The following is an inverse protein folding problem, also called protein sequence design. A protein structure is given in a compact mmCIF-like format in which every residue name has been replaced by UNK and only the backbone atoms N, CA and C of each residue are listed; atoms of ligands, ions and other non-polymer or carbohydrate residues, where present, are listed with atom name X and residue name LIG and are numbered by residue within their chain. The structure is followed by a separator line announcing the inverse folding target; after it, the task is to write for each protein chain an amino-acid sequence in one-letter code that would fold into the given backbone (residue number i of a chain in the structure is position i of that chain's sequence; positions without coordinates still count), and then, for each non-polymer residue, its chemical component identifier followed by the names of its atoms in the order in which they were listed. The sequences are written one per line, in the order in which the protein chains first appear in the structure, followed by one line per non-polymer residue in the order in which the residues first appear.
data_IF_326449440686
#
_entry.id   IF_326449440686
#
_cell.length_a   1.000
_cell.length_b   1.000
_cell.length_c   1.000
_cell.angle_alpha   90.00
_cell.angle_beta   90.00
_cell.angle_gamma   90.00
#
_symmetry.space_group_name_H-M   'P 1'
#
loop_
_entity.id
_entity.type
_entity.pdbx_description
1 polymer ?
#
# COMPACT_ATOMS: atom_id res chain seq x y z
N UNK A 1 1.96 7.29 22.75
CA UNK A 1 0.16 6.68 23.53
C UNK A 1 0.15 7.76 24.16
N UNK A 2 0.74 7.84 25.50
CA UNK A 2 0.13 8.96 26.34
C UNK A 2 -0.61 10.18 25.77
N UNK A 3 -0.26 10.56 25.21
CA UNK A 3 -1.03 11.83 24.44
C UNK A 3 -2.94 11.29 24.18
N UNK A 4 -2.19 10.37 23.16
CA UNK A 4 -3.68 9.67 22.51
C UNK A 4 -4.89 9.24 24.16
N UNK A 5 -4.58 9.04 25.02
CA UNK A 5 -5.48 8.38 25.71
C UNK A 5 -5.40 9.65 26.77
N UNK A 6 -4.64 10.69 26.74
CA UNK A 6 -4.99 11.79 27.69
C UNK A 6 -5.86 13.22 26.91
N UNK A 7 -5.97 12.70 25.37
CA UNK A 7 -6.93 13.53 24.63
C UNK A 7 -8.19 13.00 23.88
N UNK A 8 -8.63 11.54 24.71
CA UNK A 8 -9.18 10.97 24.37
C UNK A 8 -9.34 10.53 22.95
N UNK A 9 -8.50 10.42 22.35
CA UNK A 9 -8.34 9.79 20.67
C UNK A 9 -7.88 8.23 20.51
N UNK A 10 -8.62 7.74 21.81
CA UNK A 10 -8.16 6.43 21.75
C UNK A 10 -8.96 5.54 20.65
N UNK A 11 -10.21 6.05 20.36
CA UNK A 11 -10.95 4.83 19.09
C UNK A 11 -10.79 5.21 17.93
N UNK A 12 -10.62 6.67 17.47
CA UNK A 12 -9.89 7.28 16.25
C UNK A 12 -8.49 6.76 16.04
N UNK A 13 -7.85 6.22 16.81
CA UNK A 13 -6.92 5.69 16.94
C UNK A 13 -6.87 4.38 16.29
N UNK A 14 -7.75 3.34 16.90
CA UNK A 14 -7.52 2.41 16.62
C UNK A 14 -8.42 1.55 15.02
N UNK A 15 -9.12 2.93 15.13
CA UNK A 15 -10.14 3.19 13.86
C UNK A 15 -9.36 2.77 12.77
N UNK A 16 -8.21 4.11 12.91
CA UNK A 16 -7.13 4.51 11.95
C UNK A 16 -6.10 3.33 11.11
N UNK A 17 -5.60 2.52 12.88
CA UNK A 17 -4.73 1.55 12.32
C UNK A 17 -5.46 0.19 11.83
N UNK A 18 -6.85 -0.25 12.37
CA UNK A 18 -7.67 -0.93 11.37
C UNK A 18 -7.54 -0.86 10.22
N UNK A 19 -7.88 0.34 9.54
CA UNK A 19 -7.99 0.79 8.09
C UNK A 19 -6.77 0.82 7.57
N UNK A 20 -5.24 0.91 8.43
CA UNK A 20 -4.09 0.87 7.42
C UNK A 20 -4.02 -0.68 7.51
N UNK A 21 -3.93 -1.79 8.86
CA UNK A 21 -3.76 -2.71 8.82
C UNK A 21 -4.32 -3.32 7.58
N UNK A 22 -5.58 -3.46 7.12
CA UNK A 22 -6.77 -4.08 6.27
C UNK A 22 -6.20 -3.87 4.99
N UNK A 23 -5.74 -2.11 4.53
CA UNK A 23 -5.67 -1.87 3.28
C UNK A 23 -4.34 -2.25 3.17
N UNK A 24 -3.28 -2.36 3.69
CA UNK A 24 -1.60 -2.98 3.57
C UNK A 24 -1.65 -4.58 3.47
N UNK A 25 -2.45 -5.22 4.38
CA UNK A 25 -2.96 -6.94 4.03
C UNK A 25 -3.68 -7.34 2.45
N UNK A 26 -4.34 -6.27 2.28
CA UNK A 26 -5.28 -6.59 0.80
C UNK A 26 -3.95 -5.91 -0.15
N UNK A 27 -3.20 -4.92 -0.10
CA UNK A 27 -2.20 -4.73 -0.90
C UNK A 27 -0.64 -5.72 -0.95
N UNK A 28 -0.66 -6.45 0.54
CA UNK A 28 0.28 -7.83 0.26
C UNK A 28 -0.22 -8.42 -0.57
N UNK A 29 -1.42 -8.71 -0.08
CA UNK A 29 -2.07 -10.19 -1.06
C UNK A 29 -2.40 -10.43 -1.62
N UNK A 30 -2.57 -8.58 -2.92
CA UNK A 30 -2.50 -8.52 -4.51
C UNK A 30 -0.89 -8.47 -4.87
N UNK A 31 -0.63 -7.29 -4.29
CA UNK A 31 0.78 -6.57 -4.44
C UNK A 31 1.90 -7.28 -4.93
N UNK A 32 2.09 -8.06 -3.75
CA UNK A 32 3.55 -9.67 -4.02
C UNK A 32 2.91 -10.03 -4.94
N UNK A 33 1.91 -11.36 -5.11
CA UNK A 33 2.07 -11.83 -6.11
C UNK A 33 2.06 -11.73 -7.85
N UNK A 34 1.13 -10.05 -8.05
CA UNK A 34 1.49 -9.53 -8.93
C UNK A 34 2.94 -9.24 -9.30
N UNK A 35 3.48 -8.61 -8.18
CA UNK A 35 4.75 -8.39 -8.45
C UNK A 35 5.97 -9.39 -9.30
N UNK A 36 5.94 -10.22 -8.55
CA UNK A 36 6.15 -12.00 -8.53
C UNK A 36 6.00 -12.12 -10.83
N UNK A 37 4.66 -12.22 -10.42
CA UNK A 37 4.34 -12.36 -11.92
C UNK A 37 5.26 -11.47 -13.34
N UNK A 38 4.67 -10.03 -12.50
CA UNK A 38 5.59 -9.39 -13.50
C UNK A 38 7.15 -9.11 -13.68
N UNK A 39 7.62 -9.63 -12.88
CA UNK A 39 8.93 -10.00 -12.83
C UNK A 39 9.55 -11.44 -13.67
N UNK A 40 8.85 -12.30 -13.68
CA UNK A 40 8.95 -13.98 -14.61
C UNK A 40 8.18 -13.11 -16.10
N UNK A 41 7.89 -12.38 -16.59
CA UNK A 41 6.75 -11.57 -17.05
C UNK A 41 7.29 -10.33 -18.22
N UNK A 42 8.02 -10.07 -18.73
CA UNK A 42 8.54 -8.27 -19.19
C UNK A 42 7.27 -8.12 -19.93
N UNK A 43 7.02 -9.04 -20.62
CA UNK A 43 5.78 -8.13 -21.54
C UNK A 43 4.37 -7.50 -20.30
N UNK A 44 4.56 -8.47 -19.69
CA UNK A 44 2.80 -8.25 -18.42
C UNK A 44 3.33 -7.22 -17.95
N UNK A 45 5.01 -6.86 -17.06
CA UNK A 45 5.17 -5.68 -16.35
C UNK A 45 5.48 -4.23 -17.57
N UNK A 46 5.44 -4.30 -18.40
CA UNK A 46 5.65 -3.27 -19.41
C UNK A 46 4.15 -2.87 -20.01
N UNK A 47 3.02 -3.63 -19.89
CA UNK A 47 1.76 -3.43 -19.61
C UNK A 47 1.49 -2.70 -18.31
N UNK A 48 1.74 -3.09 -17.54
CA UNK A 48 1.16 -2.91 -16.28
C UNK A 48 2.16 -1.54 -15.54
N UNK A 49 2.97 -1.70 -16.03
CA UNK A 49 4.07 -0.06 -15.29
C UNK A 49 3.04 1.06 -16.11
N UNK A 50 2.60 1.57 -17.50
CA UNK A 50 1.88 2.71 -17.20
C UNK A 50 0.90 2.90 -16.89
N UNK A 51 -0.09 1.93 -15.90
CA UNK A 51 -1.14 1.87 -15.32
C UNK A 51 -0.55 2.33 -13.83
N UNK A 52 0.61 1.50 -13.38
CA UNK A 52 1.33 1.81 -12.06
C UNK A 52 1.70 3.24 -11.70
N UNK A 53 1.95 4.05 -12.55
CA UNK A 53 2.88 5.00 -13.22
C UNK A 53 1.45 6.17 -12.82
N UNK A 54 -0.05 5.82 -13.51
CA UNK A 54 -1.35 6.39 -13.56
C UNK A 54 -1.87 6.62 -11.65
N UNK A 55 -1.74 5.17 -11.50
CA UNK A 55 -1.63 5.31 -9.97
C UNK A 55 -1.27 5.96 -9.01
N UNK A 56 0.31 6.39 -9.26
CA UNK A 56 0.62 7.36 -8.40
C UNK A 56 0.78 8.34 -8.73
N UNK A 57 0.73 9.26 -10.46
CA UNK A 57 1.05 10.59 -10.29
C UNK A 57 -0.81 10.73 -10.45
N UNK A 58 -1.62 10.65 -10.30
CA UNK A 58 -2.84 11.26 -10.65
C UNK A 58 -3.49 11.66 -8.66
N UNK A 59 -3.93 12.82 -8.64
CA UNK A 59 -4.62 13.11 -7.24
C UNK A 59 -5.65 12.08 -6.50
N UNK A 60 -4.73 12.26 -5.54
CA UNK A 60 -5.90 10.99 -4.66
C UNK A 60 -7.51 11.26 -4.58
N UNK A 61 -7.87 12.18 -5.06
CA UNK A 61 -9.35 12.77 -5.43
C UNK A 61 -9.53 12.12 -6.18
N UNK A 62 -8.63 11.72 -7.76
CA UNK A 62 -9.60 11.37 -8.20
C UNK A 62 -10.27 9.83 -8.56
N UNK A 63 -9.37 9.02 -7.54
CA UNK A 63 -9.71 8.06 -6.93
C UNK A 63 -11.25 7.52 -5.99
N UNK A 64 -11.06 9.04 -5.16
CA UNK A 64 -11.88 8.51 -4.03
C UNK A 64 -13.53 9.48 -4.64
N UNK A 65 -13.39 10.07 -5.83
CA UNK A 65 -14.96 10.47 -6.51
C UNK A 65 -15.30 9.52 -7.46
N UNK A 66 -15.24 8.27 -7.47
CA UNK A 66 -16.05 7.35 -8.71
C UNK A 66 -16.33 6.34 -7.51
N UNK A 67 -15.53 6.44 -6.49
CA UNK A 67 -16.11 5.65 -4.96
C UNK A 67 -16.61 5.71 -4.27
N UNK A 68 -16.77 7.07 -4.49
CA UNK A 68 -18.19 8.28 -3.34
C UNK A 68 -19.20 7.68 -4.44
N UNK A 69 -19.17 8.00 -5.45
CA UNK A 69 -20.43 8.17 -6.04
C UNK A 69 -20.91 6.17 -6.28
N UNK A 70 -20.12 5.59 -6.29
CA UNK A 70 -20.70 4.31 -6.32
C UNK A 70 -21.07 3.55 -4.74
N UNK A 71 -20.52 4.26 -3.59
CA UNK A 71 -20.81 3.74 -2.42
C UNK A 71 -21.22 4.34 -1.54
N UNK A 72 -21.07 5.38 -1.66
CA UNK A 72 -21.47 6.73 -0.23
C UNK A 72 -20.39 7.34 0.70
N UNK A 73 -20.91 8.39 1.48
CA UNK A 73 -19.65 8.08 1.97
C UNK A 73 -19.45 7.34 3.21
N UNK A 74 -18.62 7.45 3.22
CA UNK A 74 -17.98 6.39 4.77
C UNK A 74 -16.66 5.85 4.22
N UNK A 75 -16.26 4.90 5.57
CA UNK A 75 -14.99 4.30 5.42
C UNK A 75 -14.74 3.08 4.41
N UNK A 76 -15.90 2.72 3.38
CA UNK A 76 -15.32 1.98 2.30
C UNK A 76 -14.84 2.25 1.21
N UNK A 77 -15.52 3.79 1.00
CA UNK A 77 -14.75 4.10 -0.73
C UNK A 77 -13.64 5.28 0.12
N UNK A 78 -13.35 5.28 1.13
CA UNK A 78 -11.90 5.52 1.75
C UNK A 78 -11.27 4.34 1.95
N UNK A 79 -11.12 3.02 1.98
CA UNK A 79 -10.73 2.38 2.01
C UNK A 79 -10.34 1.51 0.44
N UNK A 80 -10.79 1.37 -0.09
CA UNK A 80 -11.04 1.25 -1.80
C UNK A 80 -9.86 2.21 -2.70
N UNK A 81 -10.20 3.44 -2.37
CA UNK A 81 -9.19 4.50 -3.11
C UNK A 81 -7.22 4.19 -2.52
N UNK A 82 -7.72 4.14 -0.97
CA UNK A 82 -5.89 3.98 -0.68
C UNK A 82 -5.33 2.49 -0.71
N UNK A 83 -6.56 1.44 -1.07
CA UNK A 83 -6.02 -0.19 -2.00
C UNK A 83 -5.17 -0.06 -3.44
N UNK A 84 -6.39 1.01 -4.09
CA UNK A 84 -6.04 1.16 -5.29
C UNK A 84 -4.90 2.18 -5.34
N UNK A 85 -4.34 3.32 -4.70
CA UNK A 85 -2.94 3.85 -4.25
C UNK A 85 -2.23 3.49 -4.21
N UNK A 86 -2.22 2.41 -2.69
CA UNK A 86 -0.92 2.12 -2.36
C UNK A 86 -0.41 0.73 -2.69
N UNK A 87 -1.72 -0.20 -3.95
CA UNK A 87 -1.15 -1.03 -4.03
C UNK A 87 0.13 -1.04 -5.02
N UNK A 88 0.19 -0.44 -6.04
CA UNK A 88 1.48 0.05 -6.50
C UNK A 88 3.20 -0.21 -5.95
N UNK A 89 3.22 0.20 -5.07
CA UNK A 89 4.77 0.43 -4.06
C UNK A 89 4.94 -1.61 -4.21
N UNK A 90 3.97 -2.39 -3.45
CA UNK A 90 4.63 -3.38 -3.07
C UNK A 90 4.89 -4.29 -4.18
N UNK A 91 3.72 -4.03 -5.42
CA UNK A 91 3.91 -4.34 -6.91
C UNK A 91 5.09 -4.09 -7.49
N UNK A 92 5.88 -3.01 -7.71
CA UNK A 92 7.14 -2.32 -8.20
C UNK A 92 8.09 -2.99 -7.40
N UNK A 93 8.45 -2.82 -5.73
CA UNK A 93 9.63 -3.38 -5.24
C UNK A 93 9.46 -4.69 -5.13
N UNK A 94 8.40 -5.79 -4.80
CA UNK A 94 8.55 -6.91 -5.22
C UNK A 94 9.00 -7.55 -6.90
N UNK A 95 8.62 -6.50 -8.14
CA UNK A 95 8.85 -7.02 -8.92
C UNK A 95 10.66 -6.36 -9.15
N UNK A 96 11.26 -5.19 -8.87
CA UNK A 96 12.33 -5.03 -8.88
C UNK A 96 13.50 -5.88 -7.79
N UNK A 97 12.69 -6.41 -6.75
CA UNK A 97 14.03 -7.12 -5.81
C UNK A 97 14.31 -8.48 -6.68
N UNK A 98 13.31 -9.18 -7.27
CA UNK A 98 13.20 -10.45 -7.63
C UNK A 98 14.14 -9.99 -9.18
N UNK A 99 14.09 -9.26 -9.73
CA UNK A 99 14.58 -8.99 -10.75
C UNK A 99 16.06 -8.55 -10.30
N UNK A 100 16.87 -8.06 -9.49
CA UNK A 100 18.03 -7.88 -8.96
C UNK A 100 18.63 -8.94 -8.41
N UNK A 101 18.48 -10.48 -8.25
CA UNK A 101 18.70 -11.78 -8.16
C UNK A 101 19.88 -11.57 -9.05
N UNK A 102 21.36 -11.91 -8.57
CA UNK A 102 21.88 -11.83 -9.60
C UNK A 102 22.35 -13.55 -10.34
N UNK A 103 22.85 -13.62 -11.46
CA UNK A 103 22.00 -14.35 -12.50
C UNK A 103 23.52 -15.92 -11.87
N UNK A 104 24.26 -15.05 -11.07
CA UNK A 104 25.24 -16.62 -10.90
C UNK A 104 24.61 -17.75 -9.85
N UNK A 105 23.38 -17.08 -9.08
CA UNK A 105 22.73 -17.28 -7.88
C UNK A 105 21.77 -18.53 -8.76
N UNK A 106 21.31 -17.77 -10.15
CA UNK A 106 20.01 -18.61 -10.72
C UNK A 106 20.52 -19.64 -11.21
N UNK A 107 21.62 -19.73 -11.93
CA UNK A 107 22.24 -20.52 -12.56
C UNK A 107 23.02 -21.35 -11.72
N UNK A 108 23.51 -21.64 -10.36
CA UNK A 108 23.34 -22.37 -9.68
C UNK A 108 22.56 -22.75 -9.08
N UNK A 109 21.86 -22.48 -8.83
CA UNK A 109 20.33 -23.34 -8.44
C UNK A 109 19.94 -24.21 -9.50
N UNK A 110 19.92 -24.01 -10.88
CA UNK A 110 19.54 -24.57 -11.78
C UNK A 110 20.31 -25.89 -12.17
N UNK A 111 21.82 -25.66 -11.66
CA UNK A 111 23.06 -26.61 -11.85
C UNK A 111 22.83 -27.65 -10.76
N UNK A 112 22.07 -27.41 -10.09
CA UNK A 112 22.22 -28.28 -8.64
C UNK A 112 20.39 -28.60 -9.01
N UNK A 113 19.73 -28.28 -10.43
CA UNK A 113 18.62 -29.37 -10.40
C UNK A 113 17.05 -28.66 -9.73
N UNK A 114 17.06 -27.74 -9.13
CA UNK A 114 16.20 -26.71 -8.95
C UNK A 114 14.75 -26.49 -9.79
N UNK A 115 13.82 -26.74 -9.16
CA UNK A 115 12.43 -26.61 -10.19
C UNK A 115 12.31 -24.98 -10.11
N UNK A 116 11.47 -24.86 -10.76
CA UNK A 116 11.58 -22.84 -11.12
C UNK A 116 10.35 -22.42 -9.46
N UNK A 117 9.43 -23.55 -8.89
CA UNK A 117 9.25 -22.73 -7.49
C UNK A 117 10.28 -22.96 -6.28
N UNK A 118 11.28 -24.12 -6.81
CA UNK A 118 12.33 -24.00 -5.40
C UNK A 118 13.44 -22.90 -6.35
N UNK A 119 13.32 -22.52 -7.36
CA UNK A 119 14.02 -21.32 -7.48
C UNK A 119 13.80 -20.17 -6.42
N UNK A 120 11.83 -20.29 -6.99
CA UNK A 120 11.43 -18.68 -6.64
C UNK A 120 11.07 -18.93 -5.30
N UNK A 121 11.24 -19.54 -4.18
CA UNK A 121 11.17 -19.82 -2.98
C UNK A 121 12.20 -20.22 -2.03
N UNK A 122 13.24 -20.15 -2.37
CA UNK A 122 14.78 -20.88 -1.90
C UNK A 122 15.53 -19.62 -2.31
N UNK A 123 15.58 -19.21 -3.90
CA UNK A 123 16.56 -17.81 -4.21
C UNK A 123 16.23 -16.41 -3.97
N UNK A 124 15.20 -16.01 -4.86
CA UNK A 124 14.29 -15.49 -5.35
C UNK A 124 13.85 -14.33 -4.63
N UNK A 125 12.63 -14.87 -3.40
CA UNK A 125 11.95 -14.49 -2.32
C UNK A 125 13.15 -14.09 -1.45
N UNK A 126 14.00 -14.83 -0.96
CA UNK A 126 14.84 -14.63 0.13
C UNK A 126 15.85 -13.74 -0.09
N UNK A 127 15.91 -13.53 -1.39
CA UNK A 127 17.12 -12.37 -1.85
C UNK A 127 15.88 -11.10 -2.04
N UNK A 128 15.05 -11.18 -2.48
CA UNK A 128 13.75 -9.82 -2.79
C UNK A 128 13.17 -9.46 -1.05
N UNK A 129 13.54 -10.06 -0.36
CA UNK A 129 12.83 -9.48 1.14
C UNK A 129 12.83 -8.19 1.60
N UNK A 130 14.15 -7.42 1.40
CA UNK A 130 14.40 -6.54 1.60
C UNK A 130 13.52 -5.69 0.67
N UNK A 131 13.66 -5.66 -0.20
CA UNK A 131 12.76 -4.87 -1.42
C UNK A 131 11.25 -4.88 -1.10
N UNK A 132 11.02 -6.15 -0.75
CA UNK A 132 9.27 -6.65 -0.28
C UNK A 132 9.11 -5.64 0.70
N UNK A 133 9.87 -6.20 2.06
CA UNK A 133 10.10 -5.25 3.09
C UNK A 133 9.85 -3.73 3.23
N UNK A 134 10.66 -3.34 2.21
CA UNK A 134 10.80 -1.67 1.82
C UNK A 134 8.76 -1.10 1.07
N UNK A 135 8.69 -2.79 0.00
CA UNK A 135 7.51 -2.35 -0.84
C UNK A 135 6.53 -2.05 0.48
N UNK A 136 5.90 -2.81 1.49
CA UNK A 136 5.35 -3.11 2.73
C UNK A 136 5.46 -1.89 3.28
N UNK A 137 6.91 -1.21 3.78
CA UNK A 137 7.00 -0.25 4.27
C UNK A 137 6.38 1.22 3.74
N UNK A 138 6.36 1.16 2.42
CA UNK A 138 5.49 2.69 1.29
C UNK A 138 4.64 2.41 1.66
N UNK A 139 3.82 1.12 1.28
CA UNK A 139 2.41 1.16 1.47
C UNK A 139 1.59 1.62 2.70
N UNK A 140 2.05 1.34 4.12
CA UNK A 140 1.91 1.29 5.18
C UNK A 140 1.71 3.19 4.98
N UNK A 141 3.22 4.16 5.01
CA UNK A 141 2.97 5.40 4.45
C UNK A 141 1.85 5.87 3.83
N UNK A 142 1.56 5.29 2.53
CA UNK A 142 0.42 5.63 1.62
C UNK A 142 -0.93 5.91 2.22
N UNK A 143 -0.73 4.65 3.06
CA UNK A 143 -1.93 4.33 3.68
C UNK A 143 -2.30 5.17 4.81
N UNK A 144 -1.02 5.60 5.84
CA UNK A 144 -1.65 6.76 6.50
C UNK A 144 -1.55 7.98 6.06
N UNK A 145 -0.84 8.68 4.56
CA UNK A 145 -1.18 9.77 4.27
C UNK A 145 -2.63 9.87 3.53
N UNK A 146 -3.07 8.63 3.27
CA UNK A 146 -4.84 7.99 2.47
C UNK A 146 -5.76 8.51 3.45
N UNK A 147 -5.63 8.35 4.89
CA UNK A 147 -6.69 8.69 6.23
C UNK A 147 -6.87 10.03 5.93
N UNK A 148 -6.11 10.75 5.81
CA UNK A 148 -6.70 12.20 6.05
C UNK A 148 -7.28 12.51 5.39
N UNK A 149 -7.07 12.33 3.99
CA UNK A 149 -7.78 12.15 2.65
C UNK A 149 -9.62 11.54 2.91
N UNK A 150 -9.13 10.49 3.26
CA UNK A 150 -10.46 9.36 3.55
C UNK A 150 -11.49 10.64 4.78
N UNK A 151 -10.92 11.09 5.60
CA UNK A 151 -12.00 11.94 6.78
C UNK A 151 -12.24 12.87 5.82
N UNK A 152 -11.99 13.57 4.80
CA UNK A 152 -13.03 14.77 4.23
C UNK A 152 -13.86 14.20 3.56
N UNK A 153 -14.34 13.17 3.61
CA UNK A 153 -15.30 12.58 2.68
C UNK A 153 -16.27 11.38 3.64
N UNK A 154 -15.77 11.76 4.82
CA UNK A 154 -17.07 10.87 5.83
C UNK A 154 -16.59 9.56 6.38
N UNK A 155 -14.88 9.22 6.36
CA UNK A 155 -14.32 7.80 6.67
C UNK A 155 -14.16 8.30 8.30
N UNK A 156 -14.15 7.43 9.38
CA UNK A 156 -14.07 7.79 10.97
C UNK A 156 -12.39 7.53 10.85
N UNK A 157 -12.16 7.89 12.06
CA UNK A 157 -10.58 7.85 12.69
C UNK A 157 -9.89 8.86 12.51
N UNK A 158 -8.36 9.16 12.75
CA UNK A 158 -7.88 9.69 13.45
C UNK A 158 -7.92 11.25 12.09
N UNK A 159 -7.96 11.19 10.96
CA UNK A 159 -8.28 12.08 9.95
C UNK A 159 -9.44 12.90 10.05
N UNK A 160 -10.43 12.66 11.00
CA UNK A 160 -11.51 13.31 10.98
C UNK A 160 -11.72 14.35 12.13
N UNK A 161 -10.45 13.88 13.56
CA UNK A 161 -10.28 15.56 13.98
C UNK A 161 -9.33 16.50 13.42
N UNK A 162 -8.54 16.20 12.84
CA UNK A 162 -7.69 17.19 11.71
C UNK A 162 -8.63 17.70 11.04
N UNK A 163 -9.48 17.24 10.03
CA UNK A 163 -10.67 18.07 9.18
C UNK A 163 -11.18 18.73 10.06
N UNK A 164 -11.85 18.89 10.79
CA UNK A 164 -12.68 19.52 12.29
C UNK A 164 -11.87 20.97 12.48
N UNK A 165 -10.64 19.94 13.01
CA UNK A 165 -9.74 21.36 13.19
C UNK A 165 -9.29 22.35 12.14
N UNK A 166 -9.03 22.18 10.87
CA UNK A 166 -8.87 22.92 9.68
C UNK A 166 -10.40 23.67 9.49
N UNK A 167 -11.08 22.85 9.79
CA UNK A 167 -12.79 23.76 9.48
C UNK A 167 -13.10 24.91 10.60
N UNK A 168 -12.50 24.64 11.86
CA UNK A 168 -13.32 25.16 12.82
C UNK A 168 -11.78 27.02 12.61
N UNK A 169 -10.70 26.69 12.42
CA UNK A 169 -9.57 27.11 12.41
C UNK A 169 -8.52 27.29 13.60
N UNK A 170 -9.06 26.40 14.50
CA UNK A 170 -8.60 25.89 15.90
C UNK A 170 -7.49 24.68 15.58
N UNK A 171 -6.06 25.75 15.74
CA UNK A 171 -4.98 25.63 16.02
C UNK A 171 -4.44 24.69 17.18
N UNK A 172 -5.11 24.91 17.89
CA UNK A 172 -4.75 23.85 19.53
C UNK A 172 -5.33 22.31 19.43
N UNK A 173 -6.50 22.20 18.41
CA UNK A 173 -7.15 20.94 18.10
C UNK A 173 -5.95 20.09 17.27
N UNK A 174 -5.37 21.12 16.31
CA UNK A 174 -5.08 20.66 14.95
C UNK A 174 -3.59 19.89 15.18
N UNK A 175 -2.86 20.12 16.58
CA UNK A 175 -1.32 19.99 16.71
C UNK A 175 -1.25 18.91 18.14
#
# INVERSE_FOLDING_TARGET
FLLILNLGYWQETMETLAQVVFATLVCIAVGVPLGIVAAHKPWFYTALRPLLDLMQTVPTFVYLIPTLTLFGLGVVPGLISTVIFAVAAPIRLTCLGIQDVPAELLDAGKAFGCSRWQLLTRIELPHAMPSIAAGITQCIMLSLSMVVIAALVGADGLGKPVVNALNTADISLGF
#
